data_IF_434739401394
#
_entry.id   IF_434739401394
#
_cell.length_a   1.000
_cell.length_b   1.000
_cell.length_c   1.000
_cell.angle_alpha   90.00
_cell.angle_beta   90.00
_cell.angle_gamma   90.00
#
_symmetry.space_group_name_H-M   'P 1'
#
loop_
_entity.id
_entity.type
_entity.pdbx_description
1 polymer ?
#
# COMPACT_ATOMS: atom_id res chain seq x y z
N UNK A 1 33.82 39.49 17.52
CA UNK A 1 32.87 38.77 16.63
C UNK A 1 32.70 37.88 15.26
N UNK A 2 33.38 38.20 14.72
CA UNK A 2 33.83 37.20 13.49
C UNK A 2 34.13 35.80 13.15
N UNK A 3 34.88 35.76 14.33
CA UNK A 3 34.77 33.83 14.48
C UNK A 3 33.78 33.30 14.72
N UNK A 4 32.44 33.60 15.72
CA UNK A 4 31.77 32.85 15.42
C UNK A 4 31.03 32.35 14.40
N UNK A 5 30.66 33.56 13.64
CA UNK A 5 29.98 33.55 12.30
C UNK A 5 30.86 33.01 11.35
N UNK A 6 32.11 33.07 11.17
CA UNK A 6 32.51 31.59 10.55
C UNK A 6 32.48 30.29 11.03
N UNK A 7 32.36 30.26 12.12
CA UNK A 7 32.78 28.32 12.92
C UNK A 7 31.09 27.91 12.77
N UNK A 8 30.15 28.97 12.93
CA UNK A 8 28.75 28.46 12.63
C UNK A 8 28.05 28.65 10.93
N UNK A 9 29.00 29.08 9.96
CA UNK A 9 28.99 28.88 8.58
C UNK A 9 29.51 27.58 8.29
N UNK A 10 31.07 27.13 8.98
CA UNK A 10 31.69 26.16 8.45
C UNK A 10 30.54 24.57 8.92
N UNK A 11 29.68 24.76 9.99
CA UNK A 11 29.10 23.72 10.63
C UNK A 11 27.85 23.45 9.97
N UNK A 12 27.41 24.74 9.39
CA UNK A 12 26.48 24.72 8.52
C UNK A 12 26.44 24.46 7.04
N UNK A 13 27.74 24.26 6.88
CA UNK A 13 28.46 23.81 5.35
C UNK A 13 28.67 22.25 5.40
N UNK A 14 29.05 21.73 6.68
CA UNK A 14 29.45 20.84 6.39
C UNK A 14 28.11 19.93 7.05
N UNK A 15 27.31 20.25 7.44
CA UNK A 15 25.88 19.89 7.92
C UNK A 15 25.35 19.63 5.88
N UNK A 16 25.14 20.48 5.65
CA UNK A 16 24.56 20.67 4.40
C UNK A 16 25.14 20.13 3.46
N UNK A 17 26.73 19.53 3.33
CA UNK A 17 27.49 18.17 2.36
C UNK A 17 27.25 16.88 2.94
N UNK A 18 27.19 16.85 4.01
CA UNK A 18 26.56 15.64 4.90
C UNK A 18 25.41 14.94 4.16
N UNK A 19 24.13 16.32 4.46
CA UNK A 19 22.38 15.96 4.17
C UNK A 19 22.37 15.57 2.87
N UNK A 20 23.20 16.50 2.15
CA UNK A 20 23.13 16.30 0.13
C UNK A 20 23.96 15.11 -0.08
N UNK A 21 25.06 14.16 0.33
CA UNK A 21 25.57 13.22 0.58
C UNK A 21 24.41 12.19 0.78
N UNK A 22 24.05 12.03 2.18
CA UNK A 22 23.23 10.86 2.45
C UNK A 22 22.24 11.06 1.60
N UNK A 23 21.51 12.00 1.09
CA UNK A 23 20.30 12.20 0.35
C UNK A 23 20.68 11.60 -1.22
N UNK A 24 21.91 11.95 -1.58
CA UNK A 24 22.13 10.97 -2.93
C UNK A 24 22.64 9.81 -3.30
N UNK A 25 23.21 9.13 -1.65
CA UNK A 25 23.69 7.81 -1.78
C UNK A 25 21.88 7.32 -1.28
N UNK A 26 20.94 7.35 -0.83
CA UNK A 26 19.81 7.20 -0.80
C UNK A 26 19.15 7.17 -2.15
N UNK A 27 19.07 7.94 -3.04
CA UNK A 27 18.55 7.88 -4.62
C UNK A 27 19.18 6.87 -5.37
N UNK A 28 20.51 6.68 -5.29
CA UNK A 28 21.86 6.14 -6.49
C UNK A 28 20.66 5.01 -6.72
N UNK A 29 20.76 3.81 -7.81
CA UNK A 29 20.93 2.47 -7.88
C UNK A 29 21.67 1.53 -6.95
N UNK A 30 21.01 0.90 -7.14
CA UNK A 30 21.62 -0.34 -6.39
C UNK A 30 22.90 -0.54 -6.43
N UNK A 31 24.18 -0.47 -5.87
CA UNK A 31 25.48 -0.62 -5.73
C UNK A 31 26.31 -1.00 -5.04
N UNK A 32 27.22 -1.69 -5.28
CA UNK A 32 28.55 -2.01 -4.23
C UNK A 32 29.14 -1.02 -3.25
N UNK A 33 28.66 0.25 -3.89
CA UNK A 33 29.14 1.24 -3.22
C UNK A 33 27.94 1.99 -2.15
N UNK A 34 27.01 2.08 -2.62
CA UNK A 34 25.58 2.54 -1.75
C UNK A 34 25.75 1.50 -0.73
N UNK A 35 25.79 0.10 -0.70
CA UNK A 35 25.74 -0.70 0.16
C UNK A 35 26.38 -0.45 1.14
N UNK A 36 27.83 -0.08 0.73
CA UNK A 36 29.06 0.29 1.67
C UNK A 36 28.57 1.61 2.56
N UNK A 37 28.42 2.12 2.02
CA UNK A 37 27.92 3.85 2.62
C UNK A 37 26.48 4.21 3.41
N UNK A 38 25.59 2.76 3.09
CA UNK A 38 24.08 2.85 3.75
C UNK A 38 24.09 2.69 5.20
N UNK A 39 24.97 1.74 5.75
CA UNK A 39 24.91 1.65 7.18
C UNK A 39 25.08 3.26 7.73
N UNK A 40 26.05 4.27 7.68
CA UNK A 40 26.21 5.25 7.78
C UNK A 40 25.40 6.30 8.00
N UNK A 41 24.21 6.03 6.72
CA UNK A 41 23.25 7.34 6.52
C UNK A 41 21.90 6.60 7.22
N UNK A 42 21.84 5.89 7.04
CA UNK A 42 20.43 4.82 7.60
C UNK A 42 20.29 5.24 9.02
N UNK A 43 21.12 5.81 10.36
CA UNK A 43 20.68 6.19 11.55
C UNK A 43 20.22 7.93 11.39
N UNK A 44 20.39 8.29 10.72
CA UNK A 44 20.10 9.51 10.37
C UNK A 44 19.06 9.48 9.22
N UNK A 45 18.72 9.12 8.04
CA UNK A 45 17.64 8.69 7.01
C UNK A 45 16.36 8.71 7.40
N UNK A 46 16.37 7.58 8.38
CA UNK A 46 15.09 6.52 8.86
C UNK A 46 14.81 7.59 9.84
N UNK A 47 15.09 7.83 10.70
CA UNK A 47 14.04 8.65 12.33
C UNK A 47 13.70 9.89 11.81
N UNK A 48 14.17 10.58 10.76
CA UNK A 48 13.65 11.93 10.09
C UNK A 48 12.96 11.66 9.06
N UNK A 49 12.39 10.65 8.74
CA UNK A 49 11.18 10.50 7.64
C UNK A 49 11.59 10.81 6.11
N UNK A 50 13.33 11.66 6.02
CA UNK A 50 13.32 11.51 5.22
C UNK A 50 14.12 10.72 3.92
N UNK A 51 13.49 9.61 3.99
CA UNK A 51 13.67 8.30 2.95
C UNK A 51 12.57 8.26 1.68
N UNK A 52 13.01 8.83 1.17
CA UNK A 52 12.08 8.44 -0.07
C UNK A 52 12.03 7.98 -1.40
N UNK A 53 11.56 6.47 -1.93
CA UNK A 53 11.79 5.56 -3.09
C UNK A 53 11.09 5.74 -4.25
N UNK A 54 12.19 7.05 -4.95
CA UNK A 54 11.76 7.49 -6.18
C UNK A 54 11.03 5.87 -7.70
N UNK A 55 10.98 5.15 -6.99
CA UNK A 55 10.47 3.78 -7.71
C UNK A 55 8.80 4.27 -8.16
N UNK A 56 8.76 5.19 -7.20
CA UNK A 56 7.17 5.34 -7.24
C UNK A 56 6.36 6.80 -8.03
N UNK A 57 7.43 7.04 -8.82
CA UNK A 57 7.52 7.99 -9.57
C UNK A 57 7.83 8.02 -10.91
N UNK A 58 8.99 6.63 -11.47
CA UNK A 58 9.87 6.47 -12.23
C UNK A 58 10.72 4.98 -12.22
N UNK A 59 10.76 4.49 -13.61
CA UNK A 59 10.52 4.73 -15.07
C UNK A 59 8.60 4.70 -15.08
N UNK A 60 8.05 3.92 -14.69
CA UNK A 60 6.75 3.45 -14.59
C UNK A 60 5.85 3.98 -13.24
N UNK A 61 5.27 5.26 -13.03
CA UNK A 61 4.62 5.27 -12.12
C UNK A 61 3.09 4.22 -11.81
N UNK A 62 2.85 3.72 -10.55
CA UNK A 62 1.34 3.09 -10.77
C UNK A 62 0.23 3.92 -11.23
N UNK A 63 -0.04 3.77 -12.43
CA UNK A 63 -1.00 4.54 -12.61
C UNK A 63 -2.40 4.21 -12.73
N UNK A 64 -2.57 2.64 -12.57
CA UNK A 64 -3.67 1.68 -12.03
C UNK A 64 -4.50 2.09 -11.29
N UNK A 65 -6.25 2.08 -11.46
CA UNK A 65 -6.91 2.17 -9.93
C UNK A 65 -6.83 0.94 -9.55
N UNK A 66 -6.94 0.50 -8.49
CA UNK A 66 -7.06 -0.65 -7.90
C UNK A 66 -7.98 -0.66 -6.85
N UNK A 67 -9.02 -1.32 -6.43
CA UNK A 67 -9.78 -1.81 -6.05
C UNK A 67 -10.52 -3.25 -5.30
N UNK A 68 -10.41 -3.50 -4.28
CA UNK A 68 -10.39 -4.55 -3.15
C UNK A 68 -11.59 -4.84 -3.45
N UNK A 69 -11.73 -6.50 -3.52
CA UNK A 69 -13.49 -6.61 -3.42
C UNK A 69 -12.96 -8.36 -2.86
N UNK A 70 -14.17 -8.50 -1.82
CA UNK A 70 -14.06 -9.73 -2.10
C UNK A 70 -15.11 -10.72 -1.85
N UNK A 71 -15.46 -11.58 -2.92
CA UNK A 71 -16.56 -12.62 -2.46
C UNK A 71 -16.61 -14.32 -1.81
N UNK A 72 -17.67 -14.23 -1.01
CA UNK A 72 -17.71 -15.31 0.28
C UNK A 72 -18.88 -15.85 -0.43
N UNK A 73 -18.76 -17.37 -0.59
CA UNK A 73 -19.78 -18.29 -0.74
C UNK A 73 -20.04 -19.29 0.84
N UNK A 74 -21.21 -19.33 1.22
CA UNK A 74 -21.52 -19.80 2.09
C UNK A 74 -22.09 -21.71 2.17
N UNK A 75 -22.01 -22.36 3.37
CA UNK A 75 -22.66 -23.76 3.22
C UNK A 75 -23.62 -23.95 2.50
N UNK A 76 -24.35 -22.92 2.12
CA UNK A 76 -25.92 -22.97 1.60
C UNK A 76 -25.34 -23.10 -0.13
N UNK A 77 -24.55 -22.12 -0.54
CA UNK A 77 -24.05 -21.99 -2.01
C UNK A 77 -24.44 -20.46 -1.80
N UNK A 78 -24.70 -19.42 -1.23
CA UNK A 78 -25.26 -18.19 -1.13
C UNK A 78 -23.76 -17.20 -1.09
N UNK A 79 -24.17 -16.57 -2.02
CA UNK A 79 -22.75 -15.64 -2.06
C UNK A 79 -23.29 -13.81 -1.78
N UNK A 80 -21.90 -13.90 -1.10
CA UNK A 80 -22.32 -12.64 -0.27
C UNK A 80 -20.82 -11.85 -1.10
N UNK A 81 -21.09 -10.22 -1.33
CA UNK A 81 -20.32 -9.77 -1.59
C UNK A 81 -20.08 -8.31 -0.75
N UNK A 82 -18.47 -8.66 -0.57
CA UNK A 82 -17.64 -7.36 0.43
C UNK A 82 -16.85 -6.00 -0.40
N UNK A 83 -17.07 -5.26 -1.10
CA UNK A 83 -16.87 -3.83 -1.51
C UNK A 83 -16.16 -3.41 -0.21
N UNK A 84 -14.24 -3.37 -0.61
CA UNK A 84 -13.88 -2.12 0.15
C UNK A 84 -14.20 -1.31 0.26
N UNK A 85 -14.08 0.20 1.11
CA UNK A 85 -14.61 1.92 0.71
C UNK A 85 -13.82 2.04 -0.29
N UNK A 86 -13.70 3.07 -1.47
CA UNK A 86 -12.96 3.55 -2.27
C UNK A 86 -12.56 5.14 -1.38
N UNK A 87 -11.25 5.76 -1.28
CA UNK A 87 -11.42 6.89 -1.07
C UNK A 87 -12.22 8.01 -1.67
N UNK A 88 -12.02 7.35 -2.94
CA UNK A 88 -13.11 8.60 -4.24
C UNK A 88 -14.43 8.72 -3.50
N UNK A 89 -15.25 8.13 -2.74
CA UNK A 89 -16.47 8.22 -2.34
C UNK A 89 -16.51 8.54 -0.83
N UNK A 90 -15.60 8.98 -0.57
CA UNK A 90 -16.06 9.63 1.46
C UNK A 90 -15.57 10.80 1.22
N UNK A 91 -16.44 11.55 2.20
CA UNK A 91 -16.39 13.07 2.14
C UNK A 91 -15.27 13.20 2.86
N UNK A 92 -14.20 14.32 2.81
CA UNK A 92 -12.93 14.77 2.63
C UNK A 92 -12.72 14.59 4.11
N UNK A 93 -13.55 14.55 4.84
CA UNK A 93 -13.15 14.55 6.65
C UNK A 93 -13.03 13.16 7.03
N UNK A 94 -13.76 12.00 6.02
CA UNK A 94 -13.12 10.78 6.18
C UNK A 94 -11.83 10.29 5.46
N UNK A 95 -11.56 11.29 4.42
CA UNK A 95 -10.25 10.69 3.85
C UNK A 95 -9.01 10.62 4.29
N UNK A 96 -9.16 11.69 5.50
CA UNK A 96 -7.50 11.47 5.75
C UNK A 96 -7.34 10.76 6.55
N UNK A 97 -8.14 9.80 7.71
CA UNK A 97 -7.72 8.91 8.21
C UNK A 97 -7.52 7.52 7.66
N UNK A 98 -8.19 7.63 6.18
CA UNK A 98 -8.19 6.44 4.92
C UNK A 98 -7.09 6.84 4.06
N UNK A 99 -6.18 7.61 3.59
CA UNK A 99 -5.09 7.85 2.48
C UNK A 99 -4.44 6.63 2.60
N UNK A 100 -4.72 6.19 3.24
CA UNK A 100 -3.21 4.98 3.24
C UNK A 100 -4.06 3.66 2.58
N UNK A 101 -5.61 3.61 2.13
CA UNK A 101 -6.08 2.73 1.27
C UNK A 101 -5.79 1.97 0.25
N UNK A 102 -4.90 3.03 -0.64
CA UNK A 102 -4.85 2.26 -1.67
C UNK A 102 -3.68 1.87 -1.76
N UNK A 103 -2.60 2.34 -1.08
CA UNK A 103 -1.17 1.57 -0.88
C UNK A 103 -1.36 0.30 -0.05
N UNK A 104 -2.54 0.32 0.76
CA UNK A 104 -2.78 -1.39 1.30
C UNK A 104 -3.14 -2.00 -0.14
N UNK A 105 -4.26 -1.72 -0.77
CA UNK A 105 -4.59 -2.17 -1.96
C UNK A 105 -3.71 -3.13 -3.18
N UNK A 106 -2.60 -1.99 -3.07
CA UNK A 106 -1.30 -2.32 -4.24
C UNK A 106 -0.70 -3.58 -3.03
N UNK A 107 0.07 -3.00 -1.97
CA UNK A 107 0.95 -4.35 -1.37
C UNK A 107 0.21 -5.40 -1.38
N UNK A 108 -1.41 -5.38 -1.19
CA UNK A 108 -1.69 -6.92 -1.62
C UNK A 108 -1.42 -7.78 -2.38
N UNK A 109 -1.12 -6.66 -3.33
CA UNK A 109 -0.79 -7.51 -5.00
C UNK A 109 0.17 -8.09 -5.00
N UNK A 110 1.43 -7.89 -3.93
CA UNK A 110 2.62 -8.05 -4.19
C UNK A 110 2.80 -9.83 -2.92
N UNK A 111 3.47 -10.27 -3.71
CA UNK A 111 3.16 -11.62 -3.26
C UNK A 111 4.15 -11.81 -1.75
N UNK A 112 4.73 -10.60 -1.31
CA UNK A 112 5.47 -10.94 -0.06
C UNK A 112 4.19 -10.59 1.09
N UNK A 113 3.27 -10.07 0.57
CA UNK A 113 2.08 -9.86 1.51
C UNK A 113 0.87 -10.87 1.44
N UNK A 114 1.26 -12.27 0.92
CA UNK A 114 0.74 -13.46 1.26
C UNK A 114 -0.47 -13.60 2.33
N UNK A 115 0.48 -13.72 3.56
CA UNK A 115 -0.11 -13.75 4.90
C UNK A 115 -1.23 -12.59 5.16
N UNK A 116 -1.07 -11.13 4.63
CA UNK A 116 -1.94 -10.12 4.96
C UNK A 116 -3.45 -10.38 3.93
N UNK A 117 -3.23 -10.88 3.53
CA UNK A 117 -4.19 -11.42 2.52
C UNK A 117 -5.28 -12.27 2.97
N UNK A 118 -4.30 -13.66 4.31
CA UNK A 118 -5.35 -14.21 4.72
C UNK A 118 -6.11 -13.42 5.98
N UNK A 119 -5.21 -12.53 6.75
CA UNK A 119 -5.78 -11.88 7.16
C UNK A 119 -6.97 -10.63 6.93
N UNK A 120 -6.69 -10.48 6.03
CA UNK A 120 -7.64 -9.64 5.01
C UNK A 120 -9.31 -10.25 4.72
N UNK A 121 -9.08 -11.25 4.31
CA UNK A 121 -9.86 -12.48 4.19
C UNK A 121 -10.65 -12.44 5.66
N UNK A 122 -10.13 -12.49 6.67
CA UNK A 122 -10.90 -12.71 8.54
C UNK A 122 -11.56 -11.42 8.37
N UNK A 123 -10.80 -10.32 8.45
CA UNK A 123 -11.58 -9.37 8.10
C UNK A 123 -12.84 -9.09 7.62
N UNK A 124 -12.93 -9.18 6.67
CA UNK A 124 -14.37 -9.28 5.68
C UNK A 124 -15.29 -10.42 6.25
N UNK A 125 -14.64 -11.64 6.56
CA UNK A 125 -15.68 -12.09 7.44
C UNK A 125 -16.61 -11.91 8.84
N UNK A 126 -15.30 -11.35 9.29
CA UNK A 126 -16.07 -10.61 10.61
C UNK A 126 -17.56 -8.82 10.12
N UNK A 127 -16.32 -8.28 8.90
CA UNK A 127 -17.94 -7.15 8.91
C UNK A 127 -19.16 -7.84 8.25
N UNK A 128 -19.21 -9.08 6.87
CA UNK A 128 -19.77 -9.72 6.76
C UNK A 128 -21.02 -10.18 7.95
N UNK A 129 -20.19 -10.17 8.75
CA UNK A 129 -21.01 -10.98 10.08
C UNK A 129 -21.76 -12.30 10.05
N UNK A 130 -21.16 -13.60 9.22
CA UNK A 130 -22.10 -14.74 9.25
C UNK A 130 -22.28 -15.59 10.37
N UNK A 131 -23.77 -16.06 10.39
CA UNK A 131 -23.94 -17.21 11.72
C UNK A 131 -23.13 -18.49 11.18
N UNK A 132 -22.67 -18.60 12.33
CA UNK A 132 -22.04 -20.13 12.78
C UNK A 132 -22.37 -21.28 11.21
N UNK A 133 -23.96 -21.25 11.46
CA UNK A 133 -24.08 -22.29 10.39
C UNK A 133 -23.93 -22.04 9.04
N UNK A 134 -23.22 -20.67 8.52
CA UNK A 134 -22.88 -20.36 7.49
C UNK A 134 -21.73 -21.52 7.05
N UNK A 135 -20.97 -21.28 8.13
CA UNK A 135 -19.66 -22.08 7.90
C UNK A 135 -20.13 -23.71 7.69
N UNK A 136 -19.04 -24.92 6.35
CA UNK A 136 -17.80 -23.86 5.73
C UNK A 136 -18.32 -22.76 4.99
N UNK A 137 -17.37 -21.68 4.91
CA UNK A 137 -17.52 -20.61 3.79
C UNK A 137 -15.99 -20.53 2.90
N UNK A 138 -16.06 -20.59 1.68
CA UNK A 138 -15.02 -20.19 0.51
C UNK A 138 -15.25 -19.00 0.42
N UNK A 139 -14.20 -17.83 0.32
CA UNK A 139 -13.90 -16.61 0.29
C UNK A 139 -12.57 -16.70 -0.57
N UNK A 140 -12.86 -16.01 -1.93
CA UNK A 140 -12.40 -15.30 -2.47
C UNK A 140 -11.63 -13.44 -2.38
N UNK A 141 -10.63 -13.56 -3.03
CA UNK A 141 -10.15 -11.97 -2.73
C UNK A 141 -9.72 -11.45 -3.89
N UNK A 142 -10.14 -10.65 -4.39
CA UNK A 142 -10.03 -10.12 -5.55
C UNK A 142 -9.26 -8.44 -5.63
N UNK A 143 -8.36 -8.22 -6.78
CA UNK A 143 -8.46 -6.62 -7.24
C UNK A 143 -9.07 -6.32 -8.54
N UNK A 144 -9.69 -5.60 -8.91
CA UNK A 144 -10.60 -4.63 -9.62
C UNK A 144 -9.46 -3.52 -10.31
N UNK A 145 -8.37 -4.27 -11.43
CA UNK A 145 -7.46 -2.79 -11.92
C UNK A 145 -7.85 -2.44 -12.96
N UNK A 146 -7.65 -1.82 -13.14
CA UNK A 146 -7.98 -0.47 -14.38
C UNK A 146 -7.06 0.37 -14.77
N UNK A 147 -6.40 0.32 -16.02
CA UNK A 147 -5.95 1.54 -16.49
C UNK A 147 -6.20 2.67 -16.81
N UNK A 148 -5.15 3.77 -16.71
CA UNK A 148 -5.97 5.47 -16.81
C UNK A 148 -6.14 5.67 -18.17
N UNK A 149 -7.20 6.35 -18.35
CA UNK A 149 -7.75 6.52 -19.60
C UNK A 149 -6.26 6.68 -20.56
N UNK A 150 -6.29 6.75 -22.10
CA UNK A 150 -5.73 7.93 -22.85
C UNK A 150 -5.45 9.21 -22.42
N UNK A 151 -4.35 9.98 -22.48
CA UNK A 151 -4.31 11.31 -22.46
C UNK A 151 -5.24 11.91 -23.41
N UNK A 152 -6.55 12.98 -22.84
CA UNK A 152 -7.47 13.78 -23.40
C UNK A 152 -8.81 12.81 -23.88
N UNK A 153 -9.12 11.34 -23.27
CA UNK A 153 -9.86 10.73 -23.16
C UNK A 153 -10.44 11.36 -21.55
N UNK A 154 -11.74 11.51 -21.99
CA UNK A 154 -12.67 11.83 -20.10
C UNK A 154 -12.64 10.85 -19.27
N UNK A 155 -12.57 10.80 -18.08
CA UNK A 155 -12.80 9.28 -17.04
C UNK A 155 -13.92 8.66 -16.96
N UNK A 156 -13.96 8.07 -17.73
CA UNK A 156 -15.22 6.86 -17.46
C UNK A 156 -15.58 6.38 -16.12
N UNK A 157 -16.29 5.57 -16.32
CA UNK A 157 -16.62 5.03 -14.66
C UNK A 157 -14.83 4.08 -14.31
N UNK A 158 -14.44 4.54 -13.37
CA UNK A 158 -13.67 3.90 -12.84
C UNK A 158 -13.55 2.33 -12.42
N UNK A 159 -14.85 1.50 -12.68
CA UNK A 159 -14.77 0.12 -12.83
C UNK A 159 -15.67 -0.84 -13.42
N UNK A 160 -16.12 0.19 -14.67
CA UNK A 160 -16.09 -0.32 -15.99
C UNK A 160 -14.82 -0.59 -16.73
N UNK A 161 -15.09 -2.00 -17.08
CA UNK A 161 -14.16 -2.84 -18.06
C UNK A 161 -12.67 -2.96 -16.93
N UNK A 162 -12.84 -3.37 -15.78
CA UNK A 162 -11.40 -3.46 -14.58
C UNK A 162 -11.19 -5.07 -15.06
N UNK A 163 -9.88 -5.13 -15.13
CA UNK A 163 -9.29 -6.66 -15.11
C UNK A 163 -9.05 -6.92 -13.78
N UNK A 164 -10.15 -7.87 -13.41
CA UNK A 164 -10.26 -9.32 -12.27
C UNK A 164 -8.97 -9.46 -12.02
N UNK A 165 -7.86 -9.45 -10.66
CA UNK A 165 -7.09 -9.97 -10.51
C UNK A 165 -6.93 -10.73 -8.90
N UNK A 166 -7.11 -11.68 -8.92
CA UNK A 166 -7.29 -13.01 -7.89
C UNK A 166 -6.17 -12.89 -6.71
N UNK A 167 -6.41 -12.30 -5.79
CA UNK A 167 -4.97 -12.35 -5.09
C UNK A 167 -5.07 -13.70 -3.71
N UNK A 168 -5.81 -14.28 -3.81
CA UNK A 168 -5.89 -15.79 -3.20
C UNK A 168 -7.64 -16.33 -2.78
N UNK A 169 -7.86 -17.60 -2.44
CA UNK A 169 -8.67 -18.33 -2.19
C UNK A 169 -8.50 -19.05 -1.09
N UNK A 170 -9.59 -18.89 0.23
CA UNK A 170 -9.03 -19.03 1.15
C UNK A 170 -10.73 -19.95 1.77
N UNK A 171 -10.28 -21.04 2.42
CA UNK A 171 -11.74 -21.73 3.11
C UNK A 171 -11.63 -21.55 4.50
N UNK A 172 -12.93 -20.95 5.11
CA UNK A 172 -12.96 -21.24 6.35
C UNK A 172 -13.87 -22.04 7.39
N UNK A 173 -13.25 -23.13 8.09
CA UNK A 173 -14.21 -24.12 8.26
C UNK A 173 -14.97 -24.08 9.31
N UNK A 174 -14.84 -23.03 10.35
CA UNK A 174 -15.86 -22.37 11.60
C UNK A 174 -15.34 -21.05 12.43
N UNK A 175 -16.34 -20.27 12.83
CA UNK A 175 -16.55 -19.33 13.12
C UNK A 175 -15.22 -19.01 14.13
N UNK A 176 -14.52 -19.74 14.18
CA UNK A 176 -13.62 -19.55 15.45
C UNK A 176 -12.17 -19.26 14.52
N UNK A 177 -12.12 -19.55 13.68
CA UNK A 177 -11.03 -19.12 13.00
C UNK A 177 -11.28 -18.02 12.01
N UNK A 178 -12.23 -16.97 11.97
CA UNK A 178 -12.18 -15.74 12.05
C UNK A 178 -12.35 -14.88 13.21
N UNK A 179 -12.11 -15.19 14.32
CA UNK A 179 -12.25 -14.29 15.81
C UNK A 179 -10.60 -13.99 16.09
N UNK A 180 -10.40 -13.15 16.37
CA UNK A 180 -8.95 -12.71 16.80
C UNK A 180 -8.49 -13.50 18.20
#
# INVERSE_FOLDING_TARGET
>A
MAWRWTAARLAISAFLVFHLTATVVWIVPDSPLKECLMPAFRPYMLPLGLWQSWWMFAPDPMGDTAVLESEVIDAKGMRHIYEFPTVADLPWWKKLPRFRHPKFTCNLMLDEYATEREFTGRYVLRQIGLPPAAYPVHLSLYCKIKAPPPPGQPFSDPLARARLHTLGTYDFLALHEVRP
#
